data_IF_816610170934
#
_entry.id   IF_816610170934
#
_cell.length_a   1.000
_cell.length_b   1.000
_cell.length_c   1.000
_cell.angle_alpha   90.00
_cell.angle_beta   90.00
_cell.angle_gamma   90.00
#
_symmetry.space_group_name_H-M   'P 1'
#
loop_
_entity.id
_entity.type
_entity.pdbx_description
1 polymer ?
#
# COMPACT_ATOMS: atom_id res chain seq x y z
N UNK A 1 -10.77 -16.64 -4.28
CA UNK A 1 -9.58 -16.73 -4.34
C UNK A 1 -9.42 -15.85 -5.34
N UNK A 2 -9.44 -14.01 -5.02
CA UNK A 2 -9.68 -12.83 -5.69
C UNK A 2 -8.04 -12.45 -5.99
N UNK A 3 -7.82 -12.89 -7.06
CA UNK A 3 -6.45 -12.46 -7.46
C UNK A 3 -6.45 -10.23 -7.46
N UNK A 4 -5.41 -10.27 -6.61
CA UNK A 4 -4.95 -8.49 -6.52
C UNK A 4 -4.15 -8.24 -7.42
N UNK A 5 -4.19 -7.31 -8.00
CA UNK A 5 -3.58 -6.87 -8.78
C UNK A 5 -2.96 -5.67 -8.36
N UNK A 6 -1.37 -5.60 -8.39
CA UNK A 6 -1.02 -4.35 -7.74
C UNK A 6 -0.13 -3.94 -8.93
N UNK A 7 -0.36 -2.18 -8.72
CA UNK A 7 0.32 -1.20 -9.45
C UNK A 7 1.65 -0.85 -9.07
N UNK A 8 2.61 -1.62 -8.20
CA UNK A 8 3.61 -1.94 -7.06
C UNK A 8 4.44 -2.61 -7.54
N UNK A 9 4.13 -3.95 -8.60
CA UNK A 9 4.72 -4.87 -9.46
C UNK A 9 4.32 -4.84 -10.49
N UNK A 10 5.95 -5.43 -11.36
CA UNK A 10 5.12 -6.13 -12.76
C UNK A 10 4.82 -7.31 -12.93
N UNK A 11 5.15 -8.18 -11.75
CA UNK A 11 5.53 -9.39 -11.51
C UNK A 11 4.06 -10.01 -10.68
N UNK A 12 3.07 -11.16 -10.81
CA UNK A 12 2.25 -11.27 -10.13
C UNK A 12 2.91 -12.12 -8.50
N UNK A 13 4.30 -12.74 -9.11
CA UNK A 13 4.20 -14.25 -7.90
C UNK A 13 4.94 -12.98 -7.01
N UNK A 14 5.69 -11.92 -6.90
CA UNK A 14 6.74 -10.88 -6.64
C UNK A 14 5.20 -10.11 -5.37
N UNK A 15 3.88 -9.73 -5.84
CA UNK A 15 3.11 -9.18 -5.56
C UNK A 15 2.42 -9.86 -4.88
N UNK A 16 2.08 -10.86 -4.60
CA UNK A 16 2.07 -12.11 -3.36
C UNK A 16 2.57 -12.45 -2.45
N UNK A 17 4.33 -12.32 -2.85
CA UNK A 17 5.11 -12.67 -1.77
C UNK A 17 5.11 -11.69 -0.84
N UNK A 18 4.91 -9.92 -1.71
CA UNK A 18 4.87 -8.85 -1.00
C UNK A 18 3.86 -8.94 -0.19
N UNK A 19 2.49 -9.69 -0.36
CA UNK A 19 1.50 -9.37 0.75
C UNK A 19 2.14 -10.13 2.01
N UNK A 20 2.68 -11.13 2.16
CA UNK A 20 3.57 -11.81 3.37
C UNK A 20 4.64 -11.73 3.90
N UNK A 21 5.11 -10.58 3.15
CA UNK A 21 6.52 -10.15 3.96
C UNK A 21 7.04 -9.94 5.16
N UNK A 22 7.15 -10.62 5.91
CA UNK A 22 8.10 -10.21 7.35
C UNK A 22 9.02 -8.90 7.43
N UNK A 23 9.28 -8.15 8.59
CA UNK A 23 9.52 -7.47 8.92
C UNK A 23 11.47 -8.14 8.96
N UNK A 24 12.33 -7.30 7.50
CA UNK A 24 14.07 -7.88 8.00
C UNK A 24 14.26 -7.74 9.31
N UNK A 25 15.17 -9.05 9.78
CA UNK A 25 16.18 -8.48 11.13
C UNK A 25 16.89 -7.22 11.25
N UNK A 26 17.58 -6.76 10.36
CA UNK A 26 18.48 -5.19 10.28
C UNK A 26 17.63 -4.30 10.45
N UNK A 27 16.11 -4.22 10.63
CA UNK A 27 15.35 -3.25 10.26
C UNK A 27 15.80 -2.49 11.84
N UNK A 28 15.28 -2.93 12.49
CA UNK A 28 15.83 -2.58 13.98
C UNK A 28 17.16 -1.59 14.21
N UNK A 29 18.22 -2.51 13.68
CA UNK A 29 19.25 -2.22 13.77
C UNK A 29 19.63 -0.34 13.13
N UNK A 30 18.56 -0.38 12.24
CA UNK A 30 18.93 0.93 11.34
C UNK A 30 17.83 1.84 10.99
N UNK A 31 17.58 1.62 12.50
CA UNK A 31 15.98 2.65 12.89
C UNK A 31 14.97 2.34 11.73
N UNK A 32 14.89 1.89 10.61
CA UNK A 32 13.87 1.76 9.25
C UNK A 32 12.07 1.92 10.13
N UNK A 33 12.72 0.60 11.61
CA UNK A 33 11.29 0.47 11.69
C UNK A 33 10.24 1.54 12.43
N UNK A 34 10.93 2.37 13.22
CA UNK A 34 10.75 3.65 13.26
C UNK A 34 9.93 4.54 12.24
N UNK A 35 11.47 4.68 11.01
CA UNK A 35 10.84 5.77 10.03
C UNK A 35 9.20 4.95 9.51
N UNK A 36 9.23 3.72 9.28
CA UNK A 36 8.21 2.95 8.59
C UNK A 36 6.89 3.32 10.05
N UNK A 37 7.21 2.96 11.44
CA UNK A 37 5.91 3.24 11.98
C UNK A 37 5.35 4.53 11.66
N UNK A 38 6.38 5.67 11.47
CA UNK A 38 5.71 7.00 11.52
C UNK A 38 5.06 7.21 10.19
N UNK A 39 5.57 6.96 9.00
CA UNK A 39 5.25 6.75 7.71
C UNK A 39 3.52 6.54 7.49
N UNK A 40 3.00 5.07 8.49
CA UNK A 40 1.91 4.54 8.34
C UNK A 40 1.14 4.89 9.60
N UNK A 41 1.67 6.09 10.50
CA UNK A 41 0.44 6.27 11.64
C UNK A 41 -0.47 6.40 11.39
N UNK A 42 -0.69 6.57 10.19
CA UNK A 42 -2.46 7.23 9.98
C UNK A 42 -3.04 6.44 8.90
N UNK A 43 -2.68 5.40 8.43
CA UNK A 43 -2.59 3.94 7.68
C UNK A 43 -2.94 2.93 8.49
N UNK A 44 -2.69 2.78 9.19
CA UNK A 44 -2.56 1.37 9.90
C UNK A 44 -4.01 0.30 9.72
N UNK A 45 -4.72 0.81 9.45
CA UNK A 45 -6.17 -0.36 8.97
C UNK A 45 -5.30 -0.89 7.41
N UNK A 46 -4.81 -0.22 6.69
CA UNK A 46 -3.68 -0.86 5.52
C UNK A 46 -2.98 -1.69 5.88
N UNK A 47 -2.41 -2.89 5.47
CA UNK A 47 -1.58 -3.87 6.15
C UNK A 47 -0.22 -3.26 4.41
N UNK A 48 0.02 -1.97 4.56
CA UNK A 48 1.09 -1.83 4.22
C UNK A 48 2.13 -1.99 4.44
N UNK A 49 2.67 -2.38 5.62
CA UNK A 49 3.94 -2.57 6.30
C UNK A 49 4.63 -3.67 5.46
N UNK A 50 4.18 -4.74 5.06
CA UNK A 50 4.37 -5.70 4.03
C UNK A 50 5.33 -5.52 2.97
N UNK A 51 4.31 -4.64 2.38
CA UNK A 51 5.45 -4.15 1.10
C UNK A 51 6.35 -2.78 1.11
N UNK A 52 6.48 -2.24 2.65
CA UNK A 52 7.85 -2.04 3.09
C UNK A 52 8.82 -2.53 3.39
N UNK A 53 8.70 -4.25 3.77
CA UNK A 53 9.55 -5.36 3.73
C UNK A 53 10.20 -5.68 2.92
N UNK A 54 9.21 -5.47 1.96
CA UNK A 54 9.61 -6.76 0.39
C UNK A 54 10.98 -5.82 -0.07
N UNK A 55 12.19 -7.08 0.22
CA UNK A 55 13.03 -6.61 -0.61
C UNK A 55 13.14 -7.23 -2.21
N UNK A 56 13.47 -6.26 -3.20
CA UNK A 56 13.08 -6.53 -4.67
C UNK A 56 14.70 -6.78 -4.69
N UNK A 57 15.16 -7.96 -5.88
CA UNK A 57 15.84 -8.55 -6.40
C UNK A 57 16.27 -8.25 -7.75
N UNK A 58 15.06 -7.99 -8.53
CA UNK A 58 14.99 -7.87 -9.93
C UNK A 58 15.04 -6.11 -10.24
N UNK A 59 15.71 -5.79 -11.01
CA UNK A 59 16.03 -4.38 -11.32
C UNK A 59 15.10 -4.02 -12.06
N UNK A 60 14.42 -4.49 -12.99
CA UNK A 60 12.93 -3.79 -13.48
C UNK A 60 12.02 -3.85 -12.60
N UNK A 61 12.32 -4.66 -11.70
CA UNK A 61 10.60 -4.49 -10.52
C UNK A 61 11.55 -3.22 -10.01
N UNK A 62 12.59 -2.75 -9.53
CA UNK A 62 12.83 -1.66 -8.78
C UNK A 62 12.65 -0.50 -9.83
N UNK A 63 13.34 -0.49 -10.81
CA UNK A 63 12.81 0.69 -11.81
C UNK A 63 11.70 0.91 -12.00
N UNK A 64 10.89 -0.29 -12.39
CA UNK A 64 8.83 0.15 -12.34
C UNK A 64 8.47 1.19 -11.16
N UNK A 65 8.92 0.46 -9.70
CA UNK A 65 8.29 0.91 -8.63
C UNK A 65 9.08 2.39 -8.44
N UNK A 66 10.27 3.09 -9.06
CA UNK A 66 10.71 4.54 -8.72
C UNK A 66 9.79 5.33 -9.88
N UNK A 67 9.76 4.74 -10.97
CA UNK A 67 8.93 5.10 -12.27
C UNK A 67 6.96 5.31 -11.78
N UNK A 68 6.70 4.82 -11.13
CA UNK A 68 5.44 4.70 -10.12
C UNK A 68 5.56 6.20 -9.41
N UNK A 69 6.48 6.08 -8.80
CA UNK A 69 7.06 6.95 -7.71
C UNK A 69 6.63 8.14 -8.42
N UNK A 70 7.78 8.59 -9.12
CA UNK A 70 8.24 9.96 -10.22
C UNK A 70 6.71 10.31 -10.63
N UNK A 71 5.61 9.01 -11.29
CA UNK A 71 4.60 9.76 -11.78
C UNK A 71 3.45 10.03 -10.56
N UNK A 72 3.62 9.76 -9.41
CA UNK A 72 2.85 10.00 -8.33
C UNK A 72 3.15 11.20 -7.78
N UNK A 73 4.53 11.87 -8.13
CA UNK A 73 4.78 13.34 -7.45
C UNK A 73 4.54 14.67 -8.81
N UNK A 74 3.75 14.03 -9.91
CA UNK A 74 2.75 15.13 -10.32
C UNK A 74 1.43 15.50 -9.45
N UNK A 75 1.78 16.99 -9.11
CA UNK A 75 1.03 17.44 -8.42
C UNK A 75 -0.45 17.39 -8.48
N UNK A 76 -0.90 17.24 -10.18
CA UNK A 76 -2.37 17.22 -10.52
C UNK A 76 -2.72 15.69 -10.58
N UNK A 77 -2.00 14.67 -10.55
CA UNK A 77 -2.39 13.49 -10.74
C UNK A 77 -2.44 13.18 -9.44
N UNK A 78 -2.00 13.52 -8.18
CA UNK A 78 -1.35 12.69 -6.71
C UNK A 78 -2.87 13.72 -6.32
N UNK A 79 -3.61 15.32 -6.89
CA UNK A 79 -4.71 15.88 -6.56
C UNK A 79 -5.74 14.94 -6.56
N UNK A 80 -5.92 14.26 -8.15
CA UNK A 80 -7.03 13.47 -8.60
C UNK A 80 -7.30 12.47 -7.57
N UNK A 81 -5.90 11.58 -7.38
CA UNK A 81 -5.60 10.48 -6.61
C UNK A 81 -6.49 10.32 -5.47
N UNK A 82 -5.60 11.15 -4.78
CA UNK A 82 -6.37 11.99 -3.20
C UNK A 82 -7.87 12.45 -3.25
N UNK A 83 -8.07 13.50 -4.11
CA UNK A 83 -10.06 13.13 -4.32
C UNK A 83 -10.85 11.79 -4.33
N UNK A 84 -10.34 11.06 -5.20
CA UNK A 84 -10.83 9.61 -5.14
C UNK A 84 -10.52 9.13 -3.98
N UNK A 85 -9.46 9.05 -3.42
CA UNK A 85 -9.33 7.82 -2.60
C UNK A 85 -9.97 8.28 -0.76
N UNK A 86 -10.34 9.66 -1.35
CA UNK A 86 -11.26 10.79 -0.23
C UNK A 86 -12.58 10.13 -0.23
N UNK A 87 -13.51 9.98 -1.80
CA UNK A 87 -14.78 9.47 -1.83
C UNK A 87 -15.19 7.94 -1.47
N UNK A 88 -14.10 7.38 -1.87
CA UNK A 88 -14.21 6.03 -1.56
C UNK A 88 -14.12 5.88 0.09
N UNK A 89 -13.34 6.54 0.73
CA UNK A 89 -13.75 6.37 2.32
C UNK A 89 -15.12 6.72 3.09
N UNK A 90 -15.32 7.40 1.97
CA UNK A 90 -17.00 8.23 2.35
C UNK A 90 -18.38 6.83 1.81
N UNK A 91 -17.56 6.36 0.52
CA UNK A 91 -18.59 5.30 0.21
C UNK A 91 -18.32 3.96 1.05
N UNK A 92 -17.46 3.88 1.43
CA UNK A 92 -16.86 2.65 2.36
C UNK A 92 -17.92 2.98 3.83
N UNK A 93 -17.63 4.09 4.60
CA UNK A 93 -18.74 4.20 5.48
C UNK A 93 -19.94 4.00 5.14
N UNK A 94 -20.44 4.65 4.09
CA UNK A 94 -22.12 4.22 3.80
C UNK A 94 -22.53 3.10 3.79
N UNK A 95 -21.97 1.94 3.20
CA UNK A 95 -21.90 0.55 3.08
C UNK A 95 -22.03 -0.19 4.71
N UNK A 96 -20.87 0.95 5.75
CA UNK A 96 -21.15 -0.01 6.60
C UNK A 96 -22.18 0.08 7.10
N UNK A 97 -22.62 1.44 7.56
CA UNK A 97 -23.95 2.17 7.97
C UNK A 97 -25.12 0.84 7.42
N UNK A 98 -25.01 1.32 6.39
CA UNK A 98 -26.50 0.17 5.56
C UNK A 98 -26.40 -1.29 5.99
N UNK A 99 -25.19 -2.22 6.29
CA UNK A 99 -25.00 -3.52 6.60
C UNK A 99 -25.37 -3.19 8.31
N UNK A 100 -25.30 -2.58 9.08
CA UNK A 100 -25.15 -2.66 10.30
C UNK A 100 -26.97 -2.46 10.75
N UNK A 101 -27.64 -1.65 9.49
CA UNK A 101 -29.25 -1.20 9.77
C UNK A 101 -30.06 -2.73 9.23
N UNK A 102 -29.65 -3.34 8.88
CA UNK A 102 -30.12 -4.40 7.79
C UNK A 102 -29.66 -5.87 8.59
N UNK A 103 -29.16 -6.13 9.88
CA UNK A 103 -28.71 -6.77 10.42
C UNK A 103 -29.16 -6.81 12.02
N UNK A 104 -29.87 -6.28 12.36
CA UNK A 104 -31.22 -6.02 13.44
C UNK A 104 -32.38 -6.09 12.87
#
# INVERSE_FOLDING_TARGET
MTSSLSILFLDRGTAEQAESAEQPACFPDLNLDQAIKEILSNRQDYRLKSFFYTSLHDIDQILYRQEVGKDLENPLLMREIQTFAEQMVLARRHLLVYSYFCRI
#
